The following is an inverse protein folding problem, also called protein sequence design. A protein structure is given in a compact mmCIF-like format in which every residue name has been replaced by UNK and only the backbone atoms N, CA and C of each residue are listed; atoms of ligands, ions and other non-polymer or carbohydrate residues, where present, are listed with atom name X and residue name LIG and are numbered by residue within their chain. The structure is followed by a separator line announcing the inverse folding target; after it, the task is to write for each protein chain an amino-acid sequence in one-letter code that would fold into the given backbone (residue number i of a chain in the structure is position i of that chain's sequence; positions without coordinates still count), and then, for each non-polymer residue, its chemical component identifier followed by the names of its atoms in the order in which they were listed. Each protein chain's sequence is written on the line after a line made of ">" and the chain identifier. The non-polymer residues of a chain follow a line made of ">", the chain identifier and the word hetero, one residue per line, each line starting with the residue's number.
data_IF_407569884661
#
_entry.id   IF_407569884661
#
_cell.length_a   1.000
_cell.length_b   1.000
_cell.length_c   1.000
_cell.angle_alpha   90.00
_cell.angle_beta   90.00
_cell.angle_gamma   90.00
#
_symmetry.space_group_name_H-M   'P 1'
#
loop_
_entity.id
_entity.type
_entity.pdbx_description
1 polymer ?
#
# COMPACT_ATOMS: atom_id res chain seq x y z
N UNK A 1 -23.58 27.55 -7.79
CA UNK A 1 -22.78 26.76 -6.54
C UNK A 1 -22.37 25.61 -7.20
N UNK A 2 -21.55 25.41 -7.71
CA UNK A 2 -20.40 24.25 -8.39
C UNK A 2 -20.66 23.54 -6.90
N UNK A 3 -20.84 21.93 -7.77
CA UNK A 3 -20.72 20.70 -6.70
C UNK A 3 -19.12 20.56 -6.65
N UNK A 4 -18.71 19.99 -5.64
CA UNK A 4 -17.54 19.21 -5.17
C UNK A 4 -17.07 18.45 -6.70
N UNK A 5 -15.88 18.78 -7.31
CA UNK A 5 -15.45 17.99 -8.41
C UNK A 5 -15.15 16.95 -8.13
N UNK A 6 -15.27 15.83 -8.56
CA UNK A 6 -15.13 14.57 -8.41
C UNK A 6 -13.14 14.19 -8.19
N UNK A 7 -12.93 14.09 -6.71
CA UNK A 7 -11.80 13.59 -6.73
C UNK A 7 -10.93 12.93 -7.65
N UNK A 8 -10.18 14.03 -8.31
CA UNK A 8 -9.21 13.38 -9.58
C UNK A 8 -8.73 11.92 -8.89
N UNK A 9 -8.57 10.85 -9.33
CA UNK A 9 -7.92 9.26 -9.56
C UNK A 9 -6.52 9.93 -9.31
N UNK A 10 -5.89 9.80 -8.07
CA UNK A 10 -4.26 10.11 -8.31
C UNK A 10 -3.92 8.90 -9.37
N UNK A 11 -3.21 9.31 -9.93
CA UNK A 11 -2.49 7.96 -11.20
C UNK A 11 -1.90 7.16 -10.03
N UNK A 12 -2.15 6.30 -10.19
CA UNK A 12 -1.01 5.22 -8.96
C UNK A 12 0.51 5.61 -9.71
N UNK A 13 1.18 6.11 -8.79
CA UNK A 13 2.40 6.16 -9.06
C UNK A 13 3.66 4.98 -9.49
N UNK A 14 2.88 3.92 -9.15
CA UNK A 14 3.67 3.01 -9.03
C UNK A 14 3.22 1.64 -10.29
N UNK A 15 3.75 1.31 -11.47
CA UNK A 15 2.95 0.61 -12.60
C UNK A 15 3.78 -1.14 -11.83
N UNK A 16 2.70 -2.29 -11.95
CA UNK A 16 3.42 -3.60 -11.59
C UNK A 16 3.58 -4.24 -13.17
N UNK A 17 4.73 -4.45 -13.21
CA UNK A 17 4.85 -5.48 -13.93
C UNK A 17 4.94 -6.85 -13.92
N UNK A 18 4.26 -7.90 -14.64
CA UNK A 18 4.00 -9.23 -14.69
C UNK A 18 5.14 -10.21 -15.42
N UNK A 19 5.80 -11.07 -14.76
CA UNK A 19 6.70 -11.86 -15.31
C UNK A 19 7.59 -12.55 -14.09
N UNK A 20 8.72 -13.21 -14.67
CA UNK A 20 9.62 -14.03 -13.63
C UNK A 20 10.50 -13.39 -13.82
N UNK A 21 11.22 -12.09 -12.88
CA UNK A 21 12.39 -11.60 -12.29
C UNK A 21 13.33 -12.43 -11.76
N UNK A 22 14.57 -12.46 -12.79
CA UNK A 22 15.60 -13.14 -12.04
C UNK A 22 16.05 -12.96 -10.62
N UNK A 23 17.02 -13.62 -9.68
CA UNK A 23 17.57 -13.15 -8.66
C UNK A 23 18.00 -11.81 -8.31
N UNK A 24 18.67 -11.48 -9.19
CA UNK A 24 19.61 -10.17 -9.54
C UNK A 24 18.33 -9.10 -9.89
N UNK A 25 17.38 -9.16 -10.57
CA UNK A 25 16.31 -8.06 -10.92
C UNK A 25 15.62 -8.11 -10.01
N UNK A 26 15.39 -8.59 -8.89
CA UNK A 26 14.46 -8.92 -7.40
C UNK A 26 15.41 -7.79 -6.52
N UNK A 27 16.69 -8.11 -6.70
CA UNK A 27 17.51 -7.65 -5.48
C UNK A 27 17.62 -6.30 -6.32
N UNK A 28 17.94 -6.31 -7.37
CA UNK A 28 17.98 -4.48 -7.94
C UNK A 28 16.62 -3.78 -7.59
N UNK A 29 15.69 -4.20 -7.97
CA UNK A 29 14.18 -3.42 -7.36
C UNK A 29 13.87 -3.23 -5.82
N UNK A 30 14.62 -4.26 -4.70
CA UNK A 30 14.34 -4.22 -3.58
C UNK A 30 15.67 -2.43 -3.08
N UNK A 31 16.90 -2.76 -3.74
CA UNK A 31 17.51 -1.61 -2.93
C UNK A 31 17.36 -0.50 -4.10
N UNK A 32 16.47 -0.31 -5.25
CA UNK A 32 15.91 0.51 -5.73
C UNK A 32 15.26 1.62 -4.62
N UNK A 33 14.26 0.11 -4.30
CA UNK A 33 12.90 1.13 -2.68
C UNK A 33 13.47 0.58 -1.48
N UNK A 34 14.21 0.45 -1.50
CA UNK A 34 14.96 0.65 -0.10
C UNK A 34 15.72 2.41 -0.19
N UNK A 35 16.42 2.63 -1.15
CA UNK A 35 17.18 3.83 -1.41
C UNK A 35 16.59 5.24 -1.66
N UNK A 36 15.01 4.86 -2.54
CA UNK A 36 14.32 5.90 -2.20
C UNK A 36 13.67 6.06 -1.49
N UNK A 37 12.97 5.35 -0.25
CA UNK A 37 12.64 5.23 1.17
C UNK A 37 13.38 5.96 2.13
N UNK A 38 14.62 5.42 2.37
CA UNK A 38 15.63 6.48 2.67
C UNK A 38 15.98 7.99 2.50
N UNK A 39 15.59 8.03 1.40
CA UNK A 39 15.45 9.37 1.35
C UNK A 39 14.44 10.43 1.27
N UNK A 40 13.71 9.59 1.57
CA UNK A 40 12.16 10.38 2.11
C UNK A 40 11.77 10.28 3.67
N UNK A 41 13.18 10.25 4.26
CA UNK A 41 12.65 10.20 6.20
C UNK A 41 13.21 11.73 6.35
N UNK A 42 13.54 12.80 5.11
CA UNK A 42 14.11 14.50 5.59
C UNK A 42 12.49 15.36 5.26
N UNK A 43 11.50 14.49 4.89
CA UNK A 43 10.28 15.84 5.30
C UNK A 43 9.48 15.56 6.71
N UNK A 44 9.24 16.83 7.08
CA UNK A 44 8.53 16.95 8.31
C UNK A 44 6.83 17.16 7.83
N UNK A 45 6.61 16.74 6.48
CA UNK A 45 5.60 16.47 6.58
C UNK A 45 4.70 15.34 6.99
N UNK A 46 3.47 15.89 7.40
CA UNK A 46 2.45 15.04 8.39
C UNK A 46 1.91 13.49 7.63
N UNK A 47 2.78 12.22 8.13
CA UNK A 47 2.80 11.38 7.73
C UNK A 47 1.54 10.71 7.39
N UNK A 48 0.53 10.93 6.41
CA UNK A 48 -0.79 10.52 6.65
C UNK A 48 -0.61 8.72 6.58
N UNK A 49 -0.71 8.54 8.21
CA UNK A 49 -0.34 7.31 8.31
C UNK A 49 -1.42 6.59 8.02
N UNK A 50 -0.14 5.98 7.29
CA UNK A 50 -1.28 4.94 6.60
C UNK A 50 -1.89 3.83 7.23
N UNK A 51 -2.84 3.79 6.79
CA UNK A 51 -4.17 3.23 7.05
C UNK A 51 -4.12 1.48 7.37
N UNK A 52 -2.73 0.72 6.51
CA UNK A 52 -2.47 -0.36 6.64
C UNK A 52 -0.91 -0.16 8.00
N UNK A 53 -0.81 0.75 8.11
CA UNK A 53 0.09 0.43 9.54
C UNK A 53 -0.69 0.72 10.99
N UNK A 54 -1.98 1.27 10.71
CA UNK A 54 -2.93 1.50 12.11
C UNK A 54 -3.43 0.01 12.70
N UNK A 55 -2.00 -0.47 13.94
CA UNK A 55 -2.36 -1.82 14.51
C UNK A 55 -3.73 -1.49 14.98
N UNK A 56 -4.48 -0.67 15.82
CA UNK A 56 -5.78 -0.62 16.12
C UNK A 56 -6.86 -0.93 15.18
N UNK A 57 -6.16 -0.93 13.99
CA UNK A 57 -7.23 -1.74 12.78
C UNK A 57 -7.17 -3.08 12.48
N UNK A 58 -5.82 -3.66 12.85
CA UNK A 58 -5.50 -5.07 12.19
C UNK A 58 -5.98 -5.56 14.02
N UNK A 59 -6.29 -5.31 14.92
CA UNK A 59 -6.83 -5.81 15.98
C UNK A 59 -9.00 -5.73 16.15
N UNK A 60 -9.31 -4.91 15.43
CA UNK A 60 -10.61 -4.31 15.17
C UNK A 60 -11.61 -5.54 13.97
N UNK A 61 -10.97 -6.44 13.35
CA UNK A 61 -11.33 -7.50 12.38
C UNK A 61 -12.06 -8.25 13.39
N UNK A 62 -13.40 -8.36 12.78
CA UNK A 62 -14.66 -9.79 13.24
C UNK A 62 -13.71 -11.05 12.89
N UNK A 63 -13.28 -11.66 14.20
CA UNK A 63 -12.58 -12.76 13.79
C UNK A 63 -13.27 -13.93 12.98
N UNK A 64 -14.38 -13.52 12.93
CA UNK A 64 -15.74 -14.53 12.05
C UNK A 64 -15.44 -14.21 10.76
N UNK A 65 -14.98 -12.87 10.10
CA UNK A 65 -15.79 -12.60 9.16
C UNK A 65 -13.81 -12.54 8.13
N UNK A 66 -12.68 -12.78 8.75
CA UNK A 66 -11.54 -12.77 8.65
C UNK A 66 -10.84 -14.35 8.93
N UNK A 67 -11.45 -14.93 8.37
CA UNK A 67 -11.31 -16.19 8.66
C UNK A 67 -10.34 -16.89 7.81
N UNK A 68 -8.66 -17.22 8.15
CA UNK A 68 -7.70 -17.59 7.03
C UNK A 68 -7.75 -18.40 6.14
N UNK A 69 -7.55 -17.92 4.78
CA UNK A 69 -8.38 -18.60 3.82
C UNK A 69 -7.62 -18.69 2.13
N UNK A 70 -7.78 -19.13 1.45
CA UNK A 70 -7.04 -18.76 0.29
C UNK A 70 -7.80 -17.33 -0.35
N UNK A 71 -8.85 -16.70 -0.07
CA UNK A 71 -9.55 -15.63 -0.58
C UNK A 71 -9.28 -14.51 0.43
N UNK A 72 -8.77 -14.93 2.19
CA UNK A 72 -9.11 -13.91 2.89
C UNK A 72 -8.40 -12.57 2.67
N UNK A 73 -7.65 -12.40 1.30
CA UNK A 73 -7.07 -11.35 0.82
C UNK A 73 -7.82 -10.54 0.31
N UNK A 74 -9.26 -11.06 -0.27
CA UNK A 74 -10.53 -10.06 -0.80
C UNK A 74 -11.46 -8.87 0.00
N UNK A 75 -10.75 -9.40 1.55
CA UNK A 75 -10.94 -8.39 2.12
C UNK A 75 -10.58 -7.21 2.46
N UNK A 76 -8.97 -7.51 2.64
CA UNK A 76 -7.95 -5.95 1.90
C UNK A 76 -9.11 -5.02 1.10
N UNK A 77 -9.41 -5.38 0.31
CA UNK A 77 -10.67 -4.33 -0.75
C UNK A 77 -11.51 -3.76 -0.62
N UNK A 78 -12.36 -3.80 0.89
CA UNK A 78 -13.48 -3.51 0.85
C UNK A 78 -13.19 -2.44 2.26
N UNK A 79 -12.02 -1.52 2.44
CA UNK A 79 -11.49 -1.20 3.10
C UNK A 79 -11.83 0.53 3.12
#
# INVERSE_FOLDING_TARGET
>A
MNGPEPAAHRRASVRVVRGAPDDIELAALVAGLAAASARSDDSDERATRSMWRDRARAMRGDPVRAAPGPDAWRWSLRG
#
